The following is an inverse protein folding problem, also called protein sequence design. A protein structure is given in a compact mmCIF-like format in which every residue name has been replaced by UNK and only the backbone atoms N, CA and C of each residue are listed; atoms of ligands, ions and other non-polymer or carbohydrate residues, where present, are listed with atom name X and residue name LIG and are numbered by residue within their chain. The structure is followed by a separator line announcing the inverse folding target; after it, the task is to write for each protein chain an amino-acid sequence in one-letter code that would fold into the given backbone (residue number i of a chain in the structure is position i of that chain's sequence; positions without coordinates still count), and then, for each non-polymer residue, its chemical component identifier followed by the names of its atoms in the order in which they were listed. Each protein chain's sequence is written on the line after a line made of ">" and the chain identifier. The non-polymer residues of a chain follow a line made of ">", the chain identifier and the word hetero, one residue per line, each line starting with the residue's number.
data_IF_438255560074
#
_entry.id   IF_438255560074
#
_cell.length_a   1.000
_cell.length_b   1.000
_cell.length_c   1.000
_cell.angle_alpha   90.00
_cell.angle_beta   90.00
_cell.angle_gamma   90.00
#
_symmetry.space_group_name_H-M   'P 1'
#
loop_
_entity.id
_entity.type
_entity.pdbx_description
1 polymer ?
#
# COMPACT_ATOMS: atom_id res chain seq x y z
N UNK A 1 -71.38 -77.50 -78.14
CA UNK A 1 -72.34 -78.16 -77.01
C UNK A 1 -72.05 -77.33 -76.37
N UNK A 2 -73.67 -76.54 -76.04
CA UNK A 2 -74.34 -76.59 -74.84
C UNK A 2 -73.54 -75.40 -73.67
N UNK A 3 -74.13 -74.12 -74.38
CA UNK A 3 -74.80 -73.40 -72.74
C UNK A 3 -73.92 -73.09 -71.48
N UNK A 4 -73.76 -71.88 -71.06
CA UNK A 4 -75.00 -70.92 -71.13
C UNK A 4 -74.70 -69.53 -70.78
N UNK A 5 -74.53 -68.33 -70.86
CA UNK A 5 -75.14 -66.85 -69.70
C UNK A 5 -75.89 -66.83 -69.40
N UNK A 6 -76.05 -66.07 -67.92
CA UNK A 6 -76.24 -64.86 -67.61
C UNK A 6 -74.86 -64.48 -66.49
N UNK A 7 -75.53 -63.06 -66.91
CA UNK A 7 -75.32 -61.87 -66.09
C UNK A 7 -75.40 -61.60 -64.81
N UNK A 8 -74.71 -60.22 -63.97
CA UNK A 8 -75.25 -59.24 -63.60
C UNK A 8 -73.88 -58.01 -63.73
N UNK A 9 -74.17 -57.02 -63.97
CA UNK A 9 -73.62 -56.02 -63.65
C UNK A 9 -74.78 -55.16 -62.82
N UNK A 10 -73.81 -54.21 -62.10
CA UNK A 10 -74.31 -52.83 -61.74
C UNK A 10 -73.17 -51.84 -62.14
N UNK A 11 -73.72 -51.19 -63.43
CA UNK A 11 -74.30 -50.02 -63.34
C UNK A 11 -73.99 -48.52 -62.05
N UNK A 12 -73.91 -47.46 -62.67
CA UNK A 12 -74.15 -46.42 -61.83
C UNK A 12 -73.07 -45.92 -60.65
N UNK A 13 -72.89 -44.54 -60.63
CA UNK A 13 -72.75 -43.55 -61.23
C UNK A 13 -71.88 -42.16 -60.47
N UNK A 14 -70.32 -42.10 -61.21
CA UNK A 14 -70.01 -40.76 -60.92
C UNK A 14 -70.86 -40.15 -61.78
N UNK A 15 -71.83 -38.71 -61.27
CA UNK A 15 -72.17 -37.64 -62.00
C UNK A 15 -71.53 -37.10 -62.89
N UNK A 16 -71.58 -35.90 -63.96
CA UNK A 16 -70.91 -35.57 -64.81
C UNK A 16 -71.22 -34.14 -63.52
N UNK A 17 -72.29 -33.77 -62.85
CA UNK A 17 -72.02 -33.11 -62.28
C UNK A 17 -71.09 -33.51 -60.54
N UNK A 18 -70.21 -34.12 -60.82
CA UNK A 18 -68.76 -34.51 -59.72
C UNK A 18 -67.61 -33.77 -60.34
N UNK A 19 -67.92 -33.83 -61.67
CA UNK A 19 -66.78 -33.54 -62.48
C UNK A 19 -66.34 -31.67 -62.63
N UNK A 20 -68.22 -31.17 -62.75
CA UNK A 20 -67.94 -29.79 -62.94
C UNK A 20 -68.37 -29.02 -61.49
N UNK A 21 -68.65 -29.51 -60.45
CA UNK A 21 -68.07 -29.37 -58.94
C UNK A 21 -66.78 -29.14 -59.11
N UNK A 22 -65.82 -30.32 -58.84
CA UNK A 22 -64.44 -30.09 -58.82
C UNK A 22 -63.88 -29.25 -59.49
N UNK A 23 -64.24 -28.43 -60.58
CA UNK A 23 -63.55 -27.85 -61.86
C UNK A 23 -64.01 -26.21 -60.86
N UNK A 24 -65.37 -25.92 -60.61
CA UNK A 24 -65.48 -24.78 -59.59
C UNK A 24 -64.43 -24.63 -58.15
N UNK A 25 -64.38 -26.02 -57.84
CA UNK A 25 -63.43 -26.04 -56.76
C UNK A 25 -61.97 -25.61 -57.26
N UNK A 26 -61.67 -26.13 -58.22
CA UNK A 26 -60.03 -25.75 -58.73
C UNK A 26 -59.92 -24.38 -58.72
N UNK A 27 -61.19 -23.90 -59.54
CA UNK A 27 -60.87 -22.22 -59.77
C UNK A 27 -60.85 -21.45 -58.89
N UNK A 28 -62.05 -21.75 -57.93
CA UNK A 28 -61.88 -20.89 -56.56
C UNK A 28 -60.27 -21.16 -55.64
N UNK A 29 -60.09 -21.84 -55.29
CA UNK A 29 -58.72 -22.49 -55.04
C UNK A 29 -57.68 -21.73 -56.16
N UNK A 30 -57.55 -21.62 -57.44
CA UNK A 30 -56.99 -21.00 -58.09
C UNK A 30 -56.55 -19.75 -57.78
N UNK A 31 -58.00 -18.92 -58.10
CA UNK A 31 -58.42 -17.53 -57.27
C UNK A 31 -57.63 -16.99 -56.39
N UNK A 32 -57.87 -17.88 -55.20
CA UNK A 32 -57.04 -17.91 -53.82
C UNK A 32 -55.71 -17.99 -53.64
N UNK A 33 -55.22 -18.81 -54.54
CA UNK A 33 -53.72 -18.83 -54.76
C UNK A 33 -53.10 -17.68 -55.52
N UNK A 34 -53.56 -16.71 -56.82
CA UNK A 34 -53.60 -15.86 -57.08
C UNK A 34 -53.51 -14.66 -55.85
N UNK A 35 -54.57 -14.78 -55.23
CA UNK A 35 -54.60 -13.64 -54.14
C UNK A 35 -54.06 -13.76 -52.87
N UNK A 36 -53.61 -14.82 -52.12
CA UNK A 36 -52.22 -15.17 -51.60
C UNK A 36 -50.79 -14.42 -52.37
N UNK A 37 -50.60 -15.20 -53.66
CA UNK A 37 -49.40 -14.79 -54.36
C UNK A 37 -49.11 -13.37 -54.60
N UNK A 38 -50.61 -12.62 -54.85
CA UNK A 38 -50.43 -10.97 -54.83
C UNK A 38 -50.40 -10.34 -53.79
N UNK A 39 -50.36 -10.64 -52.64
CA UNK A 39 -50.18 -10.36 -51.22
C UNK A 39 -48.87 -10.33 -50.77
N UNK A 40 -48.47 -12.16 -51.09
CA UNK A 40 -47.18 -12.03 -50.58
C UNK A 40 -46.13 -11.43 -51.83
N UNK A 41 -46.34 -11.09 -52.86
CA UNK A 41 -45.78 -10.07 -53.95
C UNK A 41 -45.50 -9.03 -53.32
N UNK A 42 -46.37 -8.26 -52.57
CA UNK A 42 -46.72 -6.39 -52.72
C UNK A 42 -45.95 -6.49 -51.01
N UNK A 43 -46.32 -7.72 -50.25
CA UNK A 43 -45.55 -7.55 -48.67
C UNK A 43 -43.89 -7.78 -48.96
N UNK A 44 -43.34 -8.75 -49.94
CA UNK A 44 -42.26 -9.12 -50.08
C UNK A 44 -41.39 -7.44 -50.77
N UNK A 45 -42.27 -6.81 -51.86
CA UNK A 45 -42.05 -5.80 -52.54
C UNK A 45 -41.55 -4.36 -51.40
N UNK A 46 -42.62 -4.60 -50.48
CA UNK A 46 -43.13 -3.13 -49.04
C UNK A 46 -41.11 -3.50 -47.98
N UNK A 47 -40.97 -4.90 -48.04
CA UNK A 47 -40.17 -5.66 -47.15
C UNK A 47 -38.54 -5.09 -47.63
N UNK A 48 -38.42 -5.19 -49.18
CA UNK A 48 -37.32 -4.83 -49.39
C UNK A 48 -37.17 -3.62 -49.59
N UNK A 49 -38.13 -2.45 -49.74
CA UNK A 49 -38.43 -1.10 -50.13
C UNK A 49 -37.63 -0.48 -48.68
N UNK A 50 -38.36 -1.14 -47.71
CA UNK A 50 -37.96 -0.83 -45.78
C UNK A 50 -36.26 -1.38 -45.71
N UNK A 51 -35.93 -2.44 -45.91
CA UNK A 51 -34.69 -2.97 -45.91
C UNK A 51 -34.02 -2.19 -46.74
N UNK A 52 -33.83 -1.57 -47.91
CA UNK A 52 -33.02 -0.26 -48.56
C UNK A 52 -33.58 1.09 -47.88
N UNK A 53 -34.37 1.29 -47.49
CA UNK A 53 -34.52 3.23 -46.70
C UNK A 53 -33.69 2.87 -45.49
N UNK A 54 -34.20 1.61 -44.45
CA UNK A 54 -33.28 1.47 -42.95
C UNK A 54 -31.88 1.08 -44.13
N UNK A 55 -31.23 0.76 -44.67
CA UNK A 55 -29.88 0.11 -45.04
C UNK A 55 -29.41 1.70 -45.84
N UNK A 56 -29.94 2.29 -46.34
CA UNK A 56 -29.73 3.71 -46.85
C UNK A 56 -29.54 5.14 -45.75
N UNK A 57 -30.14 4.76 -44.79
CA UNK A 57 -30.48 5.73 -43.14
C UNK A 57 -28.82 5.27 -42.47
N UNK A 58 -28.23 3.78 -43.01
CA UNK A 58 -26.98 3.60 -42.07
C UNK A 58 -25.63 3.27 -43.24
N UNK A 59 -26.12 4.57 -43.96
CA UNK A 59 -24.18 4.60 -44.49
C UNK A 59 -23.78 5.33 -43.89
N UNK A 60 -22.85 4.82 -42.81
CA UNK A 60 -21.85 4.77 -42.52
C UNK A 60 -20.77 5.36 -43.81
N UNK A 61 -20.79 6.80 -43.91
CA UNK A 61 -19.89 7.31 -44.84
C UNK A 61 -18.42 6.40 -44.69
N UNK A 62 -17.75 6.48 -45.90
CA UNK A 62 -16.37 6.35 -45.83
C UNK A 62 -15.63 7.61 -45.29
N UNK A 63 -16.08 8.73 -45.33
CA UNK A 63 -15.79 9.41 -44.99
C UNK A 63 -15.74 10.18 -42.83
N UNK A 64 -17.28 9.38 -42.52
CA UNK A 64 -17.72 9.23 -41.04
C UNK A 64 -16.08 8.42 -40.47
N UNK A 65 -16.05 7.20 -41.34
CA UNK A 65 -14.99 5.96 -40.65
C UNK A 65 -13.48 6.61 -40.74
N UNK A 66 -13.19 7.67 -42.02
CA UNK A 66 -11.95 8.34 -41.67
C UNK A 66 -11.75 9.25 -40.63
N UNK A 67 -12.78 9.87 -40.78
CA UNK A 67 -12.70 10.90 -39.36
C UNK A 67 -12.91 10.51 -38.44
N UNK A 68 -13.52 9.07 -37.55
CA UNK A 68 -13.21 8.44 -36.42
C UNK A 68 -12.17 7.71 -36.64
N UNK A 69 -11.17 7.51 -37.10
CA UNK A 69 -10.00 6.90 -37.27
C UNK A 69 -8.68 8.27 -36.58
N UNK A 70 -8.90 9.45 -37.71
CA UNK A 70 -7.84 10.32 -37.17
C UNK A 70 -8.15 11.09 -35.93
N UNK A 71 -10.08 11.20 -34.97
CA UNK A 71 -9.65 11.03 -33.89
C UNK A 71 -9.31 10.35 -32.87
N UNK A 72 -9.20 8.75 -33.34
CA UNK A 72 -8.54 7.57 -32.31
C UNK A 72 -7.46 7.95 -32.33
N UNK A 73 -7.11 7.75 -33.56
CA UNK A 73 -5.49 8.85 -33.62
C UNK A 73 -4.81 9.76 -33.03
N UNK A 74 -5.89 10.69 -33.00
CA UNK A 74 -5.50 12.21 -32.08
C UNK A 74 -5.47 11.44 -30.28
N UNK A 75 -6.49 10.92 -30.01
CA UNK A 75 -6.42 10.69 -28.35
C UNK A 75 -5.80 9.80 -28.46
N UNK A 76 -5.57 8.44 -29.21
CA UNK A 76 -4.01 7.42 -28.64
C UNK A 76 -2.83 8.25 -28.27
N UNK A 77 -2.11 9.12 -29.27
CA UNK A 77 -1.43 9.98 -28.96
C UNK A 77 -1.77 10.81 -28.12
N UNK A 78 -2.74 11.52 -27.49
CA UNK A 78 -2.62 12.80 -26.52
C UNK A 78 -2.54 11.55 -25.36
N UNK A 79 -3.14 10.23 -24.79
CA UNK A 79 -3.06 9.27 -24.17
C UNK A 79 -1.29 8.46 -23.70
N UNK A 80 -1.14 8.39 -24.97
CA UNK A 80 0.67 8.56 -24.92
C UNK A 80 1.48 9.59 -24.39
N UNK A 81 1.28 10.80 -24.93
CA UNK A 81 1.55 11.97 -23.94
C UNK A 81 1.37 12.05 -22.52
N UNK A 82 0.35 11.96 -21.80
CA UNK A 82 -0.06 11.51 -20.80
C UNK A 82 0.42 10.78 -20.04
N UNK A 83 0.54 9.71 -20.54
CA UNK A 83 1.34 8.43 -19.96
C UNK A 83 2.85 8.43 -19.99
N UNK A 84 3.54 9.16 -20.41
CA UNK A 84 5.03 9.61 -20.53
C UNK A 84 5.24 10.80 -19.43
N UNK A 85 4.06 11.75 -19.57
CA UNK A 85 4.44 12.78 -18.18
C UNK A 85 3.85 12.39 -17.02
N UNK A 86 2.77 11.66 -16.88
CA UNK A 86 2.82 10.61 -15.52
C UNK A 86 3.47 9.86 -15.29
N UNK A 87 4.56 9.20 -16.00
CA UNK A 87 5.62 8.21 -15.83
C UNK A 87 6.96 9.18 -14.94
N UNK A 88 6.86 10.74 -16.23
CA UNK A 88 8.14 11.54 -15.38
C UNK A 88 7.94 11.83 -14.13
N UNK A 89 6.07 12.40 -14.22
CA UNK A 89 5.78 12.67 -12.64
C UNK A 89 6.81 12.04 -11.39
N UNK A 90 5.74 10.63 -11.92
CA UNK A 90 5.96 9.21 -10.64
C UNK A 90 7.57 9.44 -10.52
N UNK A 91 8.57 9.13 -11.52
CA UNK A 91 10.06 9.37 -11.21
C UNK A 91 10.59 10.64 -10.22
N UNK A 92 10.04 11.97 -10.64
CA UNK A 92 10.25 13.01 -9.93
C UNK A 92 9.70 13.23 -8.13
N UNK A 93 8.08 12.45 -8.18
CA UNK A 93 7.63 12.30 -6.95
C UNK A 93 8.78 11.41 -5.93
N UNK A 94 9.00 10.14 -6.48
CA UNK A 94 10.22 9.29 -5.77
C UNK A 94 11.44 10.02 -5.37
N UNK A 95 12.37 10.62 -6.40
CA UNK A 95 13.18 11.49 -6.49
C UNK A 95 13.34 12.47 -5.11
N UNK A 96 11.71 13.16 -4.94
CA UNK A 96 11.33 13.99 -3.78
C UNK A 96 11.44 13.33 -2.49
N UNK A 97 11.08 12.10 -2.28
CA UNK A 97 10.44 10.96 -1.23
C UNK A 97 12.21 10.94 -0.79
N UNK A 98 12.54 10.22 -1.91
CA UNK A 98 14.13 10.15 -1.13
C UNK A 98 14.91 11.15 -1.21
N UNK A 99 14.78 12.64 -1.65
CA UNK A 99 15.27 13.98 -0.89
C UNK A 99 14.68 14.20 0.13
N UNK A 100 13.32 14.09 0.94
CA UNK A 100 12.63 14.32 1.93
C UNK A 100 13.63 12.97 3.04
N UNK A 101 13.58 12.37 2.50
CA UNK A 101 14.23 11.37 3.49
C UNK A 101 15.60 11.92 4.17
N UNK A 102 16.31 12.11 3.42
CA UNK A 102 18.06 12.31 3.84
C UNK A 102 18.01 13.73 4.41
N UNK A 103 17.03 14.36 3.92
CA UNK A 103 16.78 15.51 4.80
C UNK A 103 16.42 15.38 6.45
N UNK A 104 15.77 14.37 6.48
CA UNK A 104 15.04 14.56 7.46
C UNK A 104 15.99 13.66 8.34
N UNK A 105 17.05 12.91 8.07
CA UNK A 105 18.47 12.49 8.86
C UNK A 105 19.44 13.45 8.65
N UNK A 106 19.22 14.25 8.11
CA UNK A 106 20.43 15.57 8.27
C UNK A 106 19.44 16.77 9.68
N UNK A 107 17.92 16.62 9.35
CA UNK A 107 17.81 17.51 10.40
C UNK A 107 17.89 16.40 11.81
N UNK A 108 17.52 15.03 12.00
CA UNK A 108 17.71 14.61 13.06
C UNK A 108 18.84 14.68 13.23
N UNK A 109 20.00 14.83 12.76
CA UNK A 109 21.22 14.81 13.31
C UNK A 109 21.83 15.89 14.06
N UNK A 110 21.16 17.29 13.23
CA UNK A 110 21.25 18.24 13.85
C UNK A 110 20.39 18.77 14.58
N UNK A 111 19.44 18.14 15.01
CA UNK A 111 18.89 18.10 16.78
C UNK A 111 19.89 17.58 17.88
N UNK A 112 20.05 16.46 17.44
CA UNK A 112 21.31 15.91 17.81
C UNK A 112 22.27 16.62 18.31
N UNK A 113 22.75 17.16 17.55
CA UNK A 113 24.20 17.92 17.74
C UNK A 113 23.79 19.35 19.06
N UNK A 114 22.42 19.73 18.48
CA UNK A 114 21.72 21.13 19.85
C UNK A 114 21.80 20.18 20.90
N UNK A 115 21.05 19.35 21.00
CA UNK A 115 20.95 18.57 22.10
C UNK A 115 22.11 18.25 22.95
N UNK A 116 23.28 17.79 22.32
CA UNK A 116 24.28 17.51 23.02
C UNK A 116 24.98 18.68 23.88
N UNK A 117 24.97 19.78 22.87
CA UNK A 117 25.54 20.86 23.30
C UNK A 117 24.69 21.64 24.67
N UNK A 118 23.94 22.00 24.14
CA UNK A 118 22.51 22.00 26.01
C UNK A 118 22.48 20.53 26.95
N UNK A 119 23.01 19.62 26.13
CA UNK A 119 22.96 18.79 28.18
C UNK A 119 24.10 18.81 28.43
N UNK A 120 25.51 19.07 27.52
CA UNK A 120 26.98 19.25 28.03
C UNK A 120 26.56 20.48 29.33
N UNK A 121 25.89 21.54 28.49
CA UNK A 121 25.92 22.66 29.76
C UNK A 121 25.44 22.50 30.69
N UNK A 122 23.64 21.90 30.68
CA UNK A 122 23.05 21.19 31.47
C UNK A 122 23.60 20.54 32.76
N UNK A 123 24.63 19.39 32.09
CA UNK A 123 25.11 18.22 33.02
C UNK A 123 26.28 19.71 33.45
N UNK A 124 26.96 20.38 33.40
CA UNK A 124 28.32 21.30 34.01
C UNK A 124 27.43 21.99 35.02
N UNK A 125 26.03 22.86 34.77
CA UNK A 125 25.17 23.48 35.79
C UNK A 125 24.93 22.46 36.89
N UNK A 126 24.52 21.13 36.73
CA UNK A 126 24.15 20.13 37.98
C UNK A 126 25.69 19.98 38.87
N UNK A 127 26.87 19.77 37.95
CA UNK A 127 27.67 19.02 38.79
C UNK A 127 28.24 20.50 39.76
N UNK A 128 27.99 21.59 39.21
CA UNK A 128 28.08 22.71 40.03
C UNK A 128 27.32 23.11 40.91
N UNK A 129 26.22 22.41 40.78
CA UNK A 129 24.84 22.78 42.19
C UNK A 129 25.39 21.04 42.86
N UNK A 130 26.44 20.19 43.16
CA UNK A 130 26.38 18.88 43.52
C UNK A 130 25.47 17.61 42.97
N UNK A 131 24.54 18.03 42.42
CA UNK A 131 23.17 17.19 41.71
C UNK A 131 24.10 15.98 41.11
N UNK A 132 24.54 15.51 41.23
CA UNK A 132 25.08 14.21 40.63
C UNK A 132 23.93 13.11 39.78
N UNK A 133 23.17 12.76 40.43
CA UNK A 133 21.78 12.38 40.02
C UNK A 133 21.40 12.86 38.37
N UNK A 134 21.36 14.58 38.69
CA UNK A 134 20.74 14.73 36.85
C UNK A 134 21.87 14.87 36.05
N UNK A 135 23.40 15.18 36.53
CA UNK A 135 24.32 15.15 35.80
C UNK A 135 24.60 13.53 35.33
N UNK A 136 24.32 12.08 35.79
CA UNK A 136 24.78 10.83 35.62
C UNK A 136 23.28 10.95 34.32
N UNK A 137 22.30 11.24 34.04
CA UNK A 137 20.77 11.14 33.63
C UNK A 137 21.07 12.22 32.42
N UNK A 138 22.32 13.29 31.91
CA UNK A 138 22.35 14.25 30.93
C UNK A 138 23.76 13.56 30.52
N UNK A 139 24.18 12.69 31.18
CA UNK A 139 25.21 11.75 30.16
C UNK A 139 24.89 10.63 29.79
N UNK A 140 23.69 10.30 30.21
CA UNK A 140 22.97 9.11 29.72
C UNK A 140 22.58 9.53 28.57
N UNK A 141 21.90 10.70 28.51
CA UNK A 141 21.50 10.90 27.34
C UNK A 141 22.13 11.60 26.29
N UNK A 142 23.37 12.23 26.40
CA UNK A 142 24.57 12.42 25.87
C UNK A 142 24.74 10.99 25.07
N UNK A 143 25.31 9.93 25.71
CA UNK A 143 25.83 8.44 25.23
C UNK A 143 23.96 7.89 24.26
N UNK A 144 22.65 8.32 24.81
CA UNK A 144 21.90 7.36 23.62
C UNK A 144 21.89 8.21 22.61
N UNK A 145 21.74 9.26 22.45
CA UNK A 145 22.60 10.18 20.84
C UNK A 145 23.53 9.58 20.12
N UNK A 146 24.23 9.42 20.89
CA UNK A 146 25.85 9.38 20.34
C UNK A 146 25.20 7.30 19.87
N UNK A 147 24.65 6.36 20.00
CA UNK A 147 24.01 5.39 19.79
C UNK A 147 23.10 5.20 19.06
N UNK A 148 22.24 6.14 18.84
CA UNK A 148 21.77 6.73 17.81
C UNK A 148 21.95 6.79 16.39
N UNK A 149 22.86 7.62 16.59
CA UNK A 149 23.61 9.16 15.74
C UNK A 149 25.19 8.54 15.52
N UNK A 150 25.89 7.28 15.32
CA UNK A 150 26.97 7.13 14.59
C UNK A 150 28.16 8.05 14.31
N UNK A 151 27.36 9.20 13.41
CA UNK A 151 27.96 9.87 12.86
C UNK A 151 28.05 11.17 13.68
N UNK A 152 27.38 11.36 14.65
CA UNK A 152 27.40 12.51 15.50
C UNK A 152 28.83 13.16 15.48
N UNK A 153 29.43 11.84 16.21
CA UNK A 153 30.92 12.72 16.47
C UNK A 153 31.81 13.40 15.26
N UNK A 154 31.49 12.96 14.12
CA UNK A 154 31.95 13.98 13.01
C UNK A 154 31.68 15.23 12.58
N UNK A 155 30.22 15.47 13.02
CA UNK A 155 29.65 16.55 12.93
C UNK A 155 29.26 17.59 14.06
N UNK A 156 29.46 17.12 15.30
CA UNK A 156 29.47 17.60 16.17
C UNK A 156 30.99 18.27 16.28
N UNK A 157 31.23 19.74 17.05
CA UNK A 157 32.42 20.32 17.16
C UNK A 157 33.63 19.48 18.04
N UNK A 158 34.35 19.72 17.89
CA UNK A 158 35.50 18.80 18.78
C UNK A 158 35.78 19.34 20.03
N UNK A 159 35.43 20.59 20.13
CA UNK A 159 35.56 21.13 21.53
C UNK A 159 34.19 20.35 22.55
N UNK A 160 33.38 20.40 21.93
CA UNK A 160 32.00 20.09 22.95
C UNK A 160 31.79 18.53 23.00
N UNK A 161 32.44 17.57 22.11
CA UNK A 161 33.27 16.40 22.11
C UNK A 161 33.27 16.28 23.64
N UNK A 162 35.00 16.83 23.46
CA UNK A 162 36.11 16.71 24.53
C UNK A 162 35.08 17.15 25.67
N UNK A 163 34.84 18.36 25.82
CA UNK A 163 34.02 18.90 27.04
C UNK A 163 32.75 17.02 27.40
N UNK A 164 32.30 16.92 26.39
CA UNK A 164 31.42 15.92 27.01
C UNK A 164 31.83 14.69 27.34
N UNK A 165 33.15 14.40 27.35
CA UNK A 165 34.13 13.04 27.43
C UNK A 165 34.65 14.06 29.23
N UNK A 166 35.21 15.79 29.36
CA UNK A 166 35.65 15.43 30.56
C UNK A 166 34.63 15.29 31.67
N UNK A 167 33.30 15.62 31.24
CA UNK A 167 31.98 15.60 31.99
C UNK A 167 31.96 14.50 32.22
N UNK A 168 31.90 13.24 31.03
CA UNK A 168 31.22 11.61 31.39
C UNK A 168 32.49 11.27 32.84
N UNK A 169 33.74 11.91 32.55
CA UNK A 169 34.75 11.20 33.44
C UNK A 169 34.65 11.60 35.25
N UNK A 170 34.57 13.20 35.19
CA UNK A 170 33.96 13.91 36.35
C UNK A 170 32.58 13.34 36.94
N UNK A 171 31.64 12.99 36.06
CA UNK A 171 30.22 11.56 36.95
C UNK A 171 30.91 10.92 37.33
N UNK A 172 31.70 10.07 36.55
CA UNK A 172 31.58 8.53 36.77
C UNK A 172 32.14 8.76 37.85
N UNK A 173 33.36 9.64 38.46
CA UNK A 173 34.71 9.59 39.68
C UNK A 173 33.64 9.94 40.52
N UNK A 174 32.52 10.99 40.55
CA UNK A 174 31.65 11.60 41.12
C UNK A 174 30.79 10.29 41.75
N UNK A 175 30.69 9.43 41.09
CA UNK A 175 29.38 8.38 41.57
C UNK A 175 30.44 7.54 41.70
N UNK A 176 31.35 7.16 41.73
CA UNK A 176 32.24 6.27 42.24
C UNK A 176 32.42 6.19 43.73
N UNK A 177 32.90 7.92 44.21
CA UNK A 177 33.19 8.65 45.18
C UNK A 177 31.86 8.52 46.28
N UNK A 178 30.69 8.59 45.29
CA UNK A 178 29.47 8.82 46.42
C UNK A 178 29.35 7.50 46.78
N UNK A 179 29.50 6.48 45.86
CA UNK A 179 29.47 5.02 46.23
C UNK A 179 30.26 4.41 47.34
N UNK A 180 31.16 4.80 47.19
CA UNK A 180 32.54 3.82 48.39
C UNK A 180 32.49 4.61 49.69
N UNK A 181 31.86 6.30 49.79
CA UNK A 181 31.22 6.78 51.10
C UNK A 181 30.05 5.69 51.17
N UNK A 182 28.98 5.59 50.84
CA UNK A 182 28.35 4.88 50.96
C UNK A 182 28.40 3.83 51.61
N UNK A 183 29.15 2.66 50.92
CA UNK A 183 29.91 1.56 51.57
C UNK A 183 30.47 1.95 53.25
N UNK A 184 31.39 3.12 52.79
CA UNK A 184 32.34 2.76 54.71
C UNK A 184 31.22 3.59 55.46
N UNK A 185 30.04 4.76 55.07
CA UNK A 185 29.07 4.59 55.95
C UNK A 185 27.87 3.79 56.19
N UNK A 186 28.23 2.22 55.90
CA UNK A 186 27.03 1.77 56.06
C UNK A 186 25.34 2.18 55.61
N UNK A 187 25.37 3.06 54.51
CA UNK A 187 24.35 3.74 54.49
C UNK A 187 23.91 2.60 52.70
N UNK A 188 23.00 1.71 53.23
CA UNK A 188 22.19 1.09 52.31
C UNK A 188 21.71 1.62 50.66
N UNK A 189 20.65 2.83 51.41
CA UNK A 189 20.00 3.36 50.43
C UNK A 189 20.69 4.30 49.69
N UNK A 190 21.92 5.18 50.16
CA UNK A 190 22.62 5.41 49.27
C UNK A 190 23.79 4.67 48.53
N UNK A 191 24.16 3.18 48.95
CA UNK A 191 24.25 2.61 48.11
C UNK A 191 23.57 2.08 46.95
N UNK A 192 22.16 1.41 46.99
CA UNK A 192 21.44 1.30 46.12
C UNK A 192 21.05 2.26 45.48
N UNK A 193 21.22 4.04 45.60
CA UNK A 193 20.87 5.02 45.10
C UNK A 193 21.96 4.98 43.92
N UNK A 194 23.14 5.05 44.27
CA UNK A 194 24.43 4.98 43.39
C UNK A 194 24.98 3.84 42.40
N UNK A 195 24.08 2.54 43.23
CA UNK A 195 24.05 1.33 41.98
C UNK A 195 23.59 1.59 41.12
N UNK A 196 21.98 2.49 40.77
CA UNK A 196 21.45 2.50 39.95
C UNK A 196 21.87 3.78 38.78
N UNK A 197 23.02 4.53 38.99
CA UNK A 197 23.65 5.10 38.29
C UNK A 197 24.49 4.99 37.35
N UNK A 198 25.63 3.49 38.01
CA UNK A 198 26.46 3.24 37.23
C UNK A 198 25.55 2.54 35.65
N UNK A 199 24.34 2.33 35.45
CA UNK A 199 23.80 1.97 34.01
C UNK A 199 23.39 2.87 33.39
N UNK A 200 23.02 3.90 33.93
CA UNK A 200 23.03 5.36 32.68
C UNK A 200 24.50 5.17 31.83
N UNK A 201 25.73 4.90 32.66
CA UNK A 201 26.79 5.50 32.60
C UNK A 201 27.39 4.08 31.77
N UNK A 202 27.08 3.66 31.55
CA UNK A 202 27.89 2.36 30.51
C UNK A 202 28.61 1.36 31.94
N UNK A 203 28.74 1.95 32.93
CA UNK A 203 29.68 1.32 33.84
C UNK A 203 28.60 -0.24 34.48
N UNK A 204 28.32 -1.00 34.00
CA UNK A 204 27.38 -1.73 34.73
C UNK A 204 28.32 -3.22 35.38
N UNK A 205 29.11 -3.45 34.47
CA UNK A 205 30.45 -4.61 34.98
C UNK A 205 31.08 -4.04 36.33
N UNK A 206 31.59 -2.70 36.67
CA UNK A 206 32.10 -2.32 37.26
C UNK A 206 30.84 -2.12 38.90
N UNK A 207 29.96 -1.69 38.90
CA UNK A 207 28.45 -1.43 39.45
C UNK A 207 28.52 -3.23 40.09
N UNK A 208 28.31 -4.30 38.90
CA UNK A 208 27.97 -5.90 39.71
C UNK A 208 29.17 -6.23 40.44
N UNK A 209 30.25 -5.54 39.97
CA UNK A 209 31.63 -6.28 40.93
C UNK A 209 31.58 -5.55 42.36
N UNK A 210 31.39 -3.79 42.09
CA UNK A 210 31.31 -3.51 43.16
C UNK A 210 29.93 -3.53 44.59
N UNK A 211 28.81 -3.97 43.76
CA UNK A 211 28.13 -4.27 44.67
C UNK A 211 27.75 -5.44 45.23
N UNK A 212 28.60 -6.26 44.67
CA UNK A 212 28.86 -8.29 45.23
C UNK A 212 29.53 -7.81 46.03
N UNK A 213 30.44 -7.48 46.21
CA UNK A 213 31.49 -7.03 46.75
C UNK A 213 31.41 -6.56 47.97
N UNK A 214 30.10 -5.60 48.65
CA UNK A 214 29.32 -4.74 49.20
C UNK A 214 28.57 -6.12 50.17
N UNK A 215 27.84 -6.71 49.52
CA UNK A 215 26.89 -7.85 49.99
C UNK A 215 27.67 -8.84 50.32
N UNK A 216 29.18 -9.10 49.83
CA UNK A 216 29.97 -9.95 51.18
C UNK A 216 30.14 -9.80 52.05
N UNK A 217 30.90 -8.47 51.99
CA UNK A 217 31.17 -7.86 53.40
C UNK A 217 30.08 -7.50 54.41
N UNK A 218 29.18 -6.96 54.07
CA UNK A 218 27.65 -7.34 54.95
C UNK A 218 27.41 -8.73 55.72
N UNK A 219 27.43 -9.22 54.44
CA UNK A 219 27.23 -10.63 55.25
C UNK A 219 28.40 -11.21 56.24
N UNK A 220 29.81 -11.28 55.69
CA UNK A 220 30.72 -11.61 56.46
C UNK A 220 30.65 -10.66 58.04
N UNK A 221 29.85 -9.68 57.97
CA UNK A 221 29.91 -8.32 59.20
C UNK A 221 28.55 -9.54 60.06
N UNK A 222 27.60 -9.59 59.24
CA UNK A 222 26.54 -10.01 60.23
C UNK A 222 26.75 -11.63 60.62
N UNK A 223 28.09 -12.23 60.21
CA UNK A 223 27.89 -13.69 60.87
C UNK A 223 29.27 -13.71 61.78
N UNK A 224 29.84 -12.31 61.35
CA UNK A 224 30.44 -12.14 63.14
C UNK A 224 29.96 -12.23 64.37
N UNK A 225 28.90 -11.43 64.24
CA UNK A 225 27.96 -10.85 65.16
C UNK A 225 26.80 -11.66 65.46
N UNK A 226 27.16 -12.67 65.23
CA UNK A 226 26.15 -13.80 65.85
C UNK A 226 27.26 -14.92 66.86
#
# INVERSE_FOLDING_TARGET
>A
MLEQTPTDAPSCCCSVETADDLMSRLQDRESEVDEDLSRLYKEASHKLIEHHHHAAGYQVTRDDDVELQEEIIGLEAEVSELSQTAGELSSRVKELDNTKHILQEAHDLAQGVITIHHTVNTCNEALLNDNVDDAAKDIAKIREIKQKYPKICEVCDNATMKESKRLEDEVCSSVRKAFDRAIIGADKDGVSRCARLFYPLGMTTEAVARYVRFIRQTLAEQCKLK
#
